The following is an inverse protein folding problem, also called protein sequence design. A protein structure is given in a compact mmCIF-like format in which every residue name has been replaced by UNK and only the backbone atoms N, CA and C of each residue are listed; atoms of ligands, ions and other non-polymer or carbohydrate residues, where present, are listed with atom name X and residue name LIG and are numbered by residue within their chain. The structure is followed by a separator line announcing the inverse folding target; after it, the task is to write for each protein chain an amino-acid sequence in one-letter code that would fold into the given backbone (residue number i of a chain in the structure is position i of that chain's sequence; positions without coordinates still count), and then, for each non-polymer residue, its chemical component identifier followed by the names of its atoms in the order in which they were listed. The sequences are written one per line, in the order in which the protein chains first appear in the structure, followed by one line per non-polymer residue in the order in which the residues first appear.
data_IF_228229082261
#
_entry.id   IF_228229082261
#
_cell.length_a   1.000
_cell.length_b   1.000
_cell.length_c   1.000
_cell.angle_alpha   90.00
_cell.angle_beta   90.00
_cell.angle_gamma   90.00
#
_symmetry.space_group_name_H-M   'P 1'
#
loop_
_entity.id
_entity.type
_entity.pdbx_description
1 polymer ?
#
# COMPACT_ATOMS: atom_id res chain seq x y z
N UNK A 1 12.44 25.84 7.09
CA UNK A 1 11.29 24.74 7.41
C UNK A 1 11.72 23.80 8.25
N UNK A 2 11.04 22.85 9.16
CA UNK A 2 11.51 21.87 10.43
C UNK A 2 11.38 20.65 9.39
N UNK A 3 12.02 19.86 9.16
CA UNK A 3 12.27 18.35 8.68
C UNK A 3 10.57 18.20 9.30
N UNK A 4 9.89 16.78 8.46
CA UNK A 4 8.43 15.97 9.32
C UNK A 4 9.58 15.48 10.76
N UNK A 5 10.85 14.92 10.29
CA UNK A 5 11.07 13.94 11.62
C UNK A 5 11.97 15.01 13.33
N UNK A 6 12.02 16.54 12.76
CA UNK A 6 12.28 17.29 13.40
C UNK A 6 11.03 17.45 14.33
N UNK A 7 9.96 17.41 13.68
CA UNK A 7 8.63 17.98 13.96
C UNK A 7 7.95 17.07 14.84
N UNK A 8 8.19 15.59 14.84
CA UNK A 8 7.77 13.77 15.19
C UNK A 8 8.86 14.15 16.43
N UNK A 9 9.85 14.58 16.53
CA UNK A 9 10.61 14.51 17.81
C UNK A 9 10.28 15.65 18.44
N UNK A 10 9.75 16.51 18.41
CA UNK A 10 9.17 17.59 19.37
C UNK A 10 7.67 17.33 19.87
N UNK A 11 7.16 16.31 19.34
CA UNK A 11 6.12 15.58 19.81
C UNK A 11 6.13 14.52 20.40
N UNK A 12 7.01 13.65 20.41
CA UNK A 12 7.60 12.71 20.99
C UNK A 12 8.91 12.51 22.63
N UNK A 13 8.28 13.76 23.87
CA UNK A 13 9.47 13.92 24.24
C UNK A 13 10.36 12.58 25.21
N UNK A 14 10.05 11.41 24.89
CA UNK A 14 10.56 9.95 25.98
C UNK A 14 11.50 9.43 24.26
N UNK A 15 11.39 10.08 23.51
CA UNK A 15 12.16 9.49 22.52
C UNK A 15 13.20 10.68 21.91
N UNK A 16 14.22 10.57 22.90
CA UNK A 16 15.18 11.47 22.35
C UNK A 16 16.27 11.17 21.19
N UNK A 17 16.07 9.69 21.16
CA UNK A 17 16.93 9.24 19.83
C UNK A 17 15.90 8.16 18.98
N UNK A 18 14.88 8.45 17.95
CA UNK A 18 14.46 7.41 16.86
C UNK A 18 15.68 7.43 15.91
N UNK A 19 16.05 5.51 15.98
CA UNK A 19 16.76 4.96 15.59
C UNK A 19 16.46 5.09 14.00
N UNK A 20 16.98 5.34 13.02
CA UNK A 20 16.82 5.44 11.33
C UNK A 20 15.77 3.95 11.02
N UNK A 21 15.09 4.84 10.30
CA UNK A 21 14.33 3.61 9.30
C UNK A 21 14.99 2.79 8.72
N UNK A 22 14.35 1.17 9.41
CA UNK A 22 14.77 -0.06 8.73
C UNK A 22 13.96 -0.50 7.43
N UNK A 23 14.24 -1.14 6.50
CA UNK A 23 13.56 -2.43 5.67
C UNK A 23 13.64 -3.54 6.65
N UNK A 24 12.66 -4.06 6.49
CA UNK A 24 12.32 -5.61 6.87
C UNK A 24 12.92 -6.75 5.72
N UNK A 25 12.99 -7.83 6.09
CA UNK A 25 13.19 -8.65 4.88
C UNK A 25 12.00 -8.91 4.03
N UNK A 26 11.84 -9.29 2.83
CA UNK A 26 11.00 -9.40 1.62
C UNK A 26 10.58 -10.52 1.74
N UNK A 27 11.07 -11.62 2.83
CA UNK A 27 10.26 -12.93 3.37
C UNK A 27 9.05 -12.43 4.23
N UNK A 28 9.44 -11.50 5.39
CA UNK A 28 8.57 -11.09 6.35
C UNK A 28 7.36 -10.44 5.25
N UNK A 29 7.63 -9.75 4.68
CA UNK A 29 7.10 -8.82 3.67
C UNK A 29 6.23 -9.56 2.86
N UNK A 30 6.74 -10.94 2.51
CA UNK A 30 5.74 -11.65 1.71
C UNK A 30 4.62 -12.09 2.00
N UNK A 31 4.58 -12.60 3.57
CA UNK A 31 4.12 -13.29 4.35
C UNK A 31 2.93 -12.52 5.02
N UNK A 32 3.01 -11.57 4.84
CA UNK A 32 1.70 -10.60 4.77
C UNK A 32 0.38 -10.35 4.07
N UNK A 33 -0.78 -10.96 4.46
CA UNK A 33 -2.05 -11.52 3.32
C UNK A 33 -2.70 -9.99 2.81
N UNK A 34 -2.66 -9.19 4.00
CA UNK A 34 -3.73 -7.87 4.47
C UNK A 34 -2.77 -6.99 5.19
N UNK A 35 -3.61 -5.75 4.93
CA UNK A 35 -2.97 -4.67 5.66
C UNK A 35 -2.79 -5.04 7.33
N UNK A 36 -3.60 -5.63 8.21
CA UNK A 36 -3.33 -6.01 9.74
C UNK A 36 -1.96 -6.79 10.04
N UNK A 37 -2.14 -7.56 8.62
CA UNK A 37 -0.65 -8.29 8.94
C UNK A 37 0.43 -7.64 8.93
N UNK A 38 0.58 -6.66 7.97
CA UNK A 38 1.91 -5.85 7.81
C UNK A 38 1.62 -4.81 9.05
N UNK A 39 1.01 -4.36 9.66
CA UNK A 39 0.69 -3.45 11.32
C UNK A 39 1.24 -4.32 12.13
N UNK A 40 1.12 -5.65 12.23
CA UNK A 40 1.67 -6.48 13.48
C UNK A 40 2.51 -6.99 13.38
N UNK A 41 3.01 -7.03 11.79
CA UNK A 41 4.90 -7.18 11.92
C UNK A 41 5.77 -6.00 11.84
N UNK A 42 4.98 -4.39 12.04
CA UNK A 42 5.36 -3.51 12.04
C UNK A 42 5.71 -3.12 13.76
N UNK A 43 4.42 -3.71 14.24
CA UNK A 43 4.88 -3.42 15.92
C UNK A 43 5.45 -4.89 16.19
N UNK A 44 5.55 -5.95 15.65
CA UNK A 44 6.68 -7.34 16.51
C UNK A 44 7.78 -6.57 15.91
N UNK A 45 8.08 -6.07 15.78
CA UNK A 45 9.95 -6.06 14.93
C UNK A 45 9.84 -4.43 15.52
N UNK A 46 9.37 -3.59 16.16
CA UNK A 46 10.03 -2.53 16.93
C UNK A 46 10.91 -2.74 17.65
N UNK A 47 11.79 -1.77 17.82
CA UNK A 47 13.23 -1.92 18.46
C UNK A 47 12.94 -1.52 20.00
N UNK A 48 11.69 -0.61 20.42
CA UNK A 48 11.68 0.29 21.59
C UNK A 48 10.74 -0.89 22.46
N UNK A 49 11.21 -0.92 23.51
CA UNK A 49 9.98 -1.54 24.80
C UNK A 49 8.77 -0.36 24.80
N UNK A 50 8.01 -0.20 23.91
CA UNK A 50 7.14 0.58 24.51
C UNK A 50 5.81 -0.57 24.38
N UNK A 51 4.94 -0.21 25.16
CA UNK A 51 3.61 -0.62 24.71
C UNK A 51 2.31 -0.64 23.91
N UNK A 52 1.64 -1.06 23.73
CA UNK A 52 0.71 -0.79 22.49
C UNK A 52 -0.24 -0.52 22.69
N UNK A 53 -0.35 0.42 24.22
CA UNK A 53 -0.98 1.25 24.82
C UNK A 53 -0.81 2.87 24.67
N UNK A 54 1.34 2.61 25.02
CA UNK A 54 1.38 3.99 24.94
C UNK A 54 1.43 4.54 23.33
N UNK A 55 1.84 3.44 22.00
CA UNK A 55 2.12 3.19 20.34
C UNK A 55 0.01 3.82 20.36
N UNK A 56 -0.25 3.82 20.79
CA UNK A 56 -2.29 4.08 20.55
C UNK A 56 -1.88 5.18 20.95
N UNK A 57 -1.95 5.81 22.39
CA UNK A 57 -1.73 6.98 22.85
C UNK A 57 -0.94 8.25 21.84
N UNK A 58 0.20 8.22 21.04
CA UNK A 58 1.01 8.68 20.04
C UNK A 58 0.24 8.73 18.64
N UNK A 59 -0.81 7.93 18.65
CA UNK A 59 -1.62 7.70 17.23
C UNK A 59 -2.77 8.39 17.35
N UNK A 60 -2.87 8.73 18.69
CA UNK A 60 -4.49 10.05 18.35
C UNK A 60 -5.25 8.82 18.63
N UNK A 61 -5.76 7.85 19.30
CA UNK A 61 -6.75 6.89 19.45
C UNK A 61 -6.80 6.09 20.87
N UNK A 62 -8.09 5.42 21.73
CA UNK A 62 -7.75 4.68 22.53
C UNK A 62 -6.79 3.06 22.27
N UNK A 63 -6.41 2.60 23.22
CA UNK A 63 -5.81 1.02 22.56
C UNK A 63 -6.79 0.27 22.36
N UNK A 64 -8.00 0.13 22.37
CA UNK A 64 -8.33 -1.00 21.74
C UNK A 64 -9.03 -0.43 20.58
N UNK A 65 -8.26 1.20 19.99
CA UNK A 65 -9.22 1.16 18.68
C UNK A 65 -7.46 0.21 17.59
N UNK A 66 -6.28 0.51 17.90
CA UNK A 66 -5.22 -0.19 18.08
C UNK A 66 -5.26 -1.60 17.36
N UNK A 67 -6.08 -2.21 18.64
CA UNK A 67 -6.62 -3.78 18.47
C UNK A 67 -7.49 -4.00 17.15
N UNK A 68 -8.39 -3.32 16.78
CA UNK A 68 -9.50 -2.85 16.28
C UNK A 68 -8.33 -3.13 14.50
N UNK A 69 -7.73 -2.64 14.39
CA UNK A 69 -6.86 -2.56 13.51
C UNK A 69 -6.05 -3.68 13.44
N UNK A 70 -4.90 -4.05 14.62
CA UNK A 70 -4.46 -5.30 14.42
C UNK A 70 -5.41 -6.21 14.11
N UNK A 71 -6.84 -6.21 13.76
CA UNK A 71 -7.68 -7.78 13.61
C UNK A 71 -8.18 -7.36 12.09
N UNK A 72 -7.80 -6.25 11.58
CA UNK A 72 -8.75 -5.92 10.41
C UNK A 72 -9.63 -5.23 10.22
N UNK A 73 -10.41 -4.84 11.15
CA UNK A 73 -11.28 -3.89 11.58
C UNK A 73 -11.21 -2.88 11.37
N UNK A 74 -10.32 -1.95 10.95
CA UNK A 74 -9.91 -0.48 10.84
C UNK A 74 -8.57 -0.39 10.09
N UNK A 75 -8.74 0.92 9.73
CA UNK A 75 -7.68 1.33 9.01
C UNK A 75 -6.71 2.48 9.74
N UNK A 76 -5.48 2.83 9.41
CA UNK A 76 -4.77 3.74 10.28
C UNK A 76 -4.87 5.03 8.56
N UNK A 77 -5.10 6.29 9.29
CA UNK A 77 -4.86 7.17 8.34
C UNK A 77 -3.53 7.35 7.36
N UNK A 78 -3.00 7.89 6.68
CA UNK A 78 -1.61 8.19 6.51
C UNK A 78 -0.54 8.83 7.06
N UNK A 79 -1.40 9.62 7.98
CA UNK A 79 -0.17 10.08 8.79
C UNK A 79 -0.03 9.38 10.37
N UNK A 80 -0.80 8.83 10.51
CA UNK A 80 -0.73 7.53 11.60
C UNK A 80 0.56 6.33 11.21
N UNK A 81 0.20 6.27 9.62
CA UNK A 81 1.16 5.03 8.91
C UNK A 81 2.68 5.67 9.51
N UNK A 82 2.86 6.51 9.20
CA UNK A 82 3.84 7.21 9.13
C UNK A 82 4.03 7.28 10.54
N UNK A 83 3.38 7.80 11.51
CA UNK A 83 4.08 7.98 12.69
C UNK A 83 4.09 6.54 13.57
N UNK A 84 3.51 5.76 13.21
CA UNK A 84 3.83 4.70 13.46
C UNK A 84 4.50 3.79 13.34
N UNK A 85 5.19 3.67 12.07
CA UNK A 85 6.33 2.90 11.39
C UNK A 85 7.29 3.91 12.01
N UNK A 86 7.92 5.29 12.63
CA UNK A 86 8.87 6.11 12.85
C UNK A 86 9.14 5.31 14.06
N UNK A 87 7.93 5.37 14.69
CA UNK A 87 7.76 4.95 16.45
C UNK A 87 8.67 3.23 16.48
N UNK A 88 8.14 2.70 15.45
CA UNK A 88 8.49 1.31 15.39
C UNK A 88 9.86 1.40 14.48
N UNK A 89 10.30 2.27 14.21
CA UNK A 89 11.74 2.40 13.03
C UNK A 89 11.98 1.29 11.91
N UNK A 90 11.05 0.93 11.40
CA UNK A 90 10.92 0.11 10.37
C UNK A 90 9.37 0.35 9.39
N UNK A 91 9.59 0.07 8.12
CA UNK A 91 8.80 0.38 6.77
C UNK A 91 8.09 -0.56 6.19
N UNK A 92 7.58 -1.66 7.10
CA UNK A 92 6.75 -2.69 7.29
C UNK A 92 5.48 -2.38 6.19
N UNK A 93 4.41 -1.33 6.72
CA UNK A 93 3.57 -1.19 6.11
C UNK A 93 3.73 -0.21 4.60
N UNK A 94 5.10 0.19 4.80
CA UNK A 94 5.11 0.93 3.52
C UNK A 94 6.02 -0.14 2.70
N UNK A 95 6.50 -1.50 2.74
CA UNK A 95 7.20 -2.22 1.91
C UNK A 95 5.93 -3.14 1.74
N UNK A 96 5.44 -4.04 2.94
CA UNK A 96 3.55 -3.60 1.96
C UNK A 96 2.89 -3.32 1.12
N UNK A 97 2.68 -2.16 0.88
CA UNK A 97 1.69 -1.01 0.47
C UNK A 97 2.52 -1.48 -1.16
N UNK A 98 3.68 -0.97 -1.38
CA UNK A 98 4.70 -1.24 -2.63
C UNK A 98 4.63 -2.45 -3.38
N UNK A 99 4.37 -3.41 -2.30
CA UNK A 99 4.87 -4.82 -3.27
C UNK A 99 3.49 -5.43 -3.56
N UNK A 100 1.73 -4.58 -3.01
CA UNK A 100 0.60 -5.03 -3.31
C UNK A 100 0.01 -3.66 -4.88
N UNK A 101 1.08 -2.53 -4.52
CA UNK A 101 1.13 -1.52 -6.10
C UNK A 101 1.48 -2.79 -7.49
N UNK A 102 2.96 -3.30 -6.94
CA UNK A 102 3.19 -4.09 -8.23
C UNK A 102 2.61 -5.10 -8.47
N UNK A 103 1.76 -5.55 -7.33
CA UNK A 103 1.11 -7.69 -7.77
C UNK A 103 -0.19 -6.48 -8.48
N UNK A 104 -0.78 -5.36 -8.25
CA UNK A 104 -1.50 -4.68 -8.83
C UNK A 104 -1.80 -4.58 -10.25
N UNK A 105 -0.41 -3.77 -10.55
CA UNK A 105 0.20 -3.57 -11.81
C UNK A 105 0.42 -4.99 -12.93
N UNK A 106 1.13 -5.66 -12.28
CA UNK A 106 0.97 -7.04 -12.58
C UNK A 106 -0.04 -7.49 -13.39
N UNK A 107 -1.12 -7.65 -12.60
CA UNK A 107 -2.55 -8.24 -12.94
C UNK A 107 -3.30 -7.76 -13.54
N UNK A 108 -3.07 -5.96 -14.08
CA UNK A 108 -3.58 -5.24 -14.87
C UNK A 108 -2.87 -5.23 -16.46
N UNK A 109 -1.41 -5.42 -16.12
CA UNK A 109 -0.80 -5.68 -17.60
C UNK A 109 -1.34 -7.03 -18.11
N UNK A 110 -1.29 -8.15 -17.26
CA UNK A 110 -1.90 -9.73 -17.42
C UNK A 110 -3.37 -10.29 -18.11
N UNK A 111 -4.68 -8.79 -17.60
CA UNK A 111 -5.25 -8.46 -18.02
C UNK A 111 -5.80 -7.83 -19.03
N UNK A 112 -4.92 -7.12 -19.94
CA UNK A 112 -5.12 -7.22 -21.02
C UNK A 112 -5.55 -8.16 -21.84
N UNK A 113 -7.16 -7.97 -22.69
CA UNK A 113 -7.39 -9.09 -23.14
C UNK A 113 -6.50 -9.48 -24.24
N UNK A 114 -5.62 -10.40 -24.44
CA UNK A 114 -5.16 -10.65 -25.49
C UNK A 114 -6.46 -11.43 -26.25
N UNK A 115 -7.42 -10.75 -26.81
CA UNK A 115 -7.90 -11.34 -27.87
C UNK A 115 -7.05 -11.95 -28.87
N UNK A 116 -7.98 -13.77 -28.91
CA UNK A 116 -6.86 -14.61 -29.42
C UNK A 116 -7.15 -13.57 -30.94
N UNK A 117 -6.01 -14.53 -31.40
CA UNK A 117 -5.42 -14.37 -32.18
C UNK A 117 -6.79 -14.40 -34.03
N UNK A 118 -7.53 -15.10 -33.95
CA UNK A 118 -8.78 -15.13 -34.18
C UNK A 118 -9.72 -13.88 -33.73
N UNK A 119 -9.99 -13.49 -32.93
CA UNK A 119 -11.21 -12.56 -32.30
C UNK A 119 -10.07 -10.95 -32.85
N UNK A 120 -8.98 -10.72 -32.68
CA UNK A 120 -8.52 -10.21 -33.54
C UNK A 120 -8.36 -9.57 -34.87
N UNK A 121 -8.30 -10.85 -35.56
CA UNK A 121 -9.05 -11.02 -37.35
C UNK A 121 -9.85 -10.60 -37.59
N UNK A 122 -10.87 -11.42 -36.77
CA UNK A 122 -12.30 -10.83 -36.93
C UNK A 122 -12.73 -9.53 -36.25
N UNK A 123 -12.01 -8.91 -35.59
CA UNK A 123 -12.42 -7.40 -35.27
C UNK A 123 -11.78 -6.52 -36.40
N UNK A 124 -10.61 -6.53 -36.93
CA UNK A 124 -10.01 -6.06 -38.24
C UNK A 124 -10.57 -6.16 -39.45
N UNK A 125 -11.24 -7.69 -39.77
CA UNK A 125 -12.18 -7.72 -40.80
C UNK A 125 -13.76 -6.99 -40.84
N UNK A 126 -14.24 -7.04 -39.68
CA UNK A 126 -15.89 -6.00 -39.22
C UNK A 126 -15.17 -4.38 -39.41
N UNK A 127 -14.57 -4.11 -39.00
CA UNK A 127 -13.41 -2.52 -38.89
C UNK A 127 -13.64 -2.34 -40.44
N UNK A 128 -12.89 -2.76 -40.71
CA UNK A 128 -13.27 -2.84 -42.56
C UNK A 128 -14.29 -3.00 -43.93
N UNK A 129 -15.12 -4.00 -43.35
CA UNK A 129 -16.35 -3.70 -43.84
C UNK A 129 -17.16 -2.75 -43.42
N UNK A 130 -17.09 -2.31 -42.10
CA UNK A 130 -17.82 -0.82 -41.62
C UNK A 130 -17.43 -0.09 -42.39
N UNK A 131 -16.02 0.23 -42.79
CA UNK A 131 -15.24 1.38 -43.08
C UNK A 131 -15.77 1.38 -45.01
N UNK A 132 -15.57 0.38 -45.61
CA UNK A 132 -15.92 0.16 -46.69
C UNK A 132 -17.48 0.75 -46.94
N UNK A 133 -18.52 -0.02 -46.53
CA UNK A 133 -19.68 0.48 -46.29
C UNK A 133 -20.02 1.90 -46.21
N UNK A 134 -18.98 2.77 -44.93
CA UNK A 134 -19.64 4.22 -44.83
C UNK A 134 -18.56 4.73 -45.92
N UNK A 135 -17.81 4.23 -47.04
CA UNK A 135 -17.61 5.10 -48.23
C UNK A 135 -18.28 5.09 -49.12
N UNK A 136 -18.98 3.66 -49.17
CA UNK A 136 -19.64 3.86 -50.57
C UNK A 136 -21.20 4.57 -49.98
N UNK A 137 -21.56 4.59 -48.95
CA UNK A 137 -22.87 5.34 -48.47
C UNK A 137 -22.63 6.70 -48.71
N UNK A 138 -21.27 7.60 -48.66
CA UNK A 138 -21.06 8.42 -48.42
C UNK A 138 -20.87 8.66 -50.11
N UNK A 139 -20.32 8.21 -51.14
CA UNK A 139 -20.55 8.85 -52.80
C UNK A 139 -21.46 8.38 -53.58
N UNK A 140 -22.45 7.50 -52.75
CA UNK A 140 -24.13 7.35 -53.58
C UNK A 140 -24.95 8.89 -52.68
#
# INVERSE_FOLDING_TARGET
MKSFDQLVQLSLPVITDVPPMRSLDDLLIKSCKDYSDAVRLCLEYRLRRMSEAEIAGYLGFSGPHLAKVKMGKGYLTTDQELVLQRICSNWAIRQYAARRETQLEEMIEKTEPALSPEMQALVSRLVEEQLSQRLETRAA
#
